data_IF_302205430844
#
_entry.id   IF_302205430844
#
_cell.length_a   1.000
_cell.length_b   1.000
_cell.length_c   1.000
_cell.angle_alpha   90.00
_cell.angle_beta   90.00
_cell.angle_gamma   90.00
#
_symmetry.space_group_name_H-M   'P 1'
#
loop_
_entity.id
_entity.type
_entity.pdbx_description
1 polymer ?
#
# COMPACT_ATOMS: atom_id res chain seq x y z
N UNK A 1 -14.86 -15.48 12.03
CA UNK A 1 -16.33 -15.10 10.99
C UNK A 1 -16.71 -14.08 11.88
N UNK A 2 -16.90 -12.79 11.17
CA UNK A 2 -17.28 -11.51 11.42
C UNK A 2 -18.53 -11.23 10.76
N UNK A 3 -19.60 -11.74 11.76
CA UNK A 3 -21.07 -11.65 11.02
C UNK A 3 -21.98 -10.24 11.23
N UNK A 4 -21.27 -9.57 12.00
CA UNK A 4 -22.13 -8.30 12.48
C UNK A 4 -21.10 -7.13 13.16
N UNK A 5 -21.37 -5.88 12.71
CA UNK A 5 -20.54 -4.46 14.13
C UNK A 5 -21.56 -4.34 15.08
N UNK A 6 -22.64 -4.72 14.90
CA UNK A 6 -23.17 -4.32 16.27
C UNK A 6 -24.06 -5.48 16.74
N UNK A 7 -24.52 -5.07 17.49
CA UNK A 7 -25.47 -6.91 18.90
C UNK A 7 -26.78 -7.13 18.41
N UNK A 8 -26.82 -8.25 17.26
CA UNK A 8 -28.06 -8.86 16.77
C UNK A 8 -27.69 -10.50 17.08
N UNK A 9 -29.14 -10.52 16.69
CA UNK A 9 -29.46 -11.96 16.57
C UNK A 9 -29.12 -12.34 15.49
N UNK A 10 -28.37 -13.55 14.27
CA UNK A 10 -28.22 -14.21 13.21
C UNK A 10 -28.47 -15.64 13.25
N UNK A 11 -29.20 -16.09 12.72
CA UNK A 11 -29.79 -17.64 12.27
C UNK A 11 -28.65 -17.42 11.15
N UNK A 12 -28.15 -18.97 11.20
CA UNK A 12 -26.97 -19.65 10.43
C UNK A 12 -27.28 -21.36 10.42
N UNK A 13 -28.32 -21.70 8.69
CA UNK A 13 -28.87 -22.81 8.62
C UNK A 13 -27.65 -23.43 7.46
N UNK A 14 -27.75 -24.45 7.10
CA UNK A 14 -27.41 -24.87 6.36
C UNK A 14 -25.79 -25.37 6.10
N UNK A 15 -25.07 -25.12 7.18
CA UNK A 15 -23.67 -24.95 7.41
C UNK A 15 -23.22 -26.56 6.96
N UNK A 16 -22.27 -26.58 6.29
CA UNK A 16 -21.38 -27.75 5.87
C UNK A 16 -19.85 -27.52 5.79
N UNK A 17 -19.45 -28.71 6.28
CA UNK A 17 -17.84 -28.91 6.18
C UNK A 17 -17.71 -29.85 5.71
N UNK A 18 -16.48 -30.16 4.61
CA UNK A 18 -16.70 -31.01 3.63
C UNK A 18 -14.82 -31.11 3.82
N UNK A 19 -14.52 -32.10 4.70
CA UNK A 19 -12.94 -32.88 4.06
C UNK A 19 -13.03 -33.19 3.09
N UNK A 20 -11.82 -33.13 2.28
CA UNK A 20 -11.41 -33.05 0.75
C UNK A 20 -10.15 -34.46 1.63
N UNK A 21 -9.79 -34.52 2.23
CA UNK A 21 -8.55 -35.04 2.89
C UNK A 21 -6.89 -34.10 2.32
N UNK A 22 -5.83 -35.02 2.28
CA UNK A 22 -4.63 -34.17 2.44
C UNK A 22 -4.41 -34.29 0.75
N UNK A 23 -4.59 -35.10 -0.10
CA UNK A 23 -4.38 -35.38 -1.09
C UNK A 23 -5.24 -34.58 -2.35
N UNK A 24 -6.08 -34.13 -1.86
CA UNK A 24 -7.38 -33.43 -2.71
C UNK A 24 -7.14 -32.23 -3.90
N UNK A 25 -6.73 -31.97 -5.27
CA UNK A 25 -6.08 -30.93 -5.33
C UNK A 25 -6.72 -29.92 -4.81
N UNK A 26 -6.38 -28.71 -4.55
CA UNK A 26 -6.69 -27.26 -4.52
C UNK A 26 -7.43 -26.72 -5.46
N UNK A 27 -6.82 -26.79 -6.94
CA UNK A 27 -7.65 -26.56 -7.97
C UNK A 27 -8.99 -26.83 -7.97
N UNK A 28 -9.16 -28.32 -8.01
CA UNK A 28 -10.85 -28.95 -8.15
C UNK A 28 -11.39 -28.63 -7.01
N UNK A 29 -10.94 -27.67 -5.32
CA UNK A 29 -11.91 -27.17 -4.43
C UNK A 29 -13.19 -26.31 -5.38
N UNK A 30 -14.24 -26.48 -4.71
CA UNK A 30 -16.06 -25.73 -5.23
C UNK A 30 -15.06 -24.55 -4.94
N UNK A 31 -14.96 -23.82 -6.63
CA UNK A 31 -14.85 -22.19 -6.22
C UNK A 31 -15.96 -21.19 -5.95
N UNK A 32 -16.05 -20.56 -4.89
CA UNK A 32 -16.87 -19.74 -3.63
C UNK A 32 -16.90 -18.37 -4.55
N UNK A 33 -15.67 -17.96 -5.55
CA UNK A 33 -15.41 -16.50 -5.57
C UNK A 33 -16.63 -16.40 -6.64
N UNK A 34 -17.80 -15.37 -6.85
CA UNK A 34 -18.43 -15.02 -7.47
C UNK A 34 -17.48 -13.72 -7.54
N UNK A 35 -17.48 -13.23 -9.07
CA UNK A 35 -16.66 -11.92 -9.76
C UNK A 35 -17.07 -10.59 -8.88
N UNK A 36 -16.28 -9.79 -8.28
CA UNK A 36 -16.61 -8.95 -7.27
C UNK A 36 -16.88 -7.53 -8.25
N UNK A 37 -17.12 -7.39 -9.31
CA UNK A 37 -17.42 -6.43 -10.31
C UNK A 37 -17.98 -6.39 -11.80
N UNK A 38 -19.02 -5.79 -12.17
CA UNK A 38 -18.81 -6.56 -14.03
C UNK A 38 -17.87 -6.11 -14.12
N UNK A 39 -16.78 -6.99 -15.64
CA UNK A 39 -16.16 -6.78 -16.12
C UNK A 39 -14.52 -7.09 -15.35
N UNK A 40 -14.94 -7.71 -14.68
CA UNK A 40 -13.78 -8.67 -14.10
C UNK A 40 -13.36 -10.00 -14.29
N UNK A 41 -13.86 -10.10 -15.71
CA UNK A 41 -13.02 -11.51 -16.77
C UNK A 41 -11.85 -11.07 -17.61
N UNK A 42 -11.28 -11.93 -17.73
CA UNK A 42 -10.07 -11.80 -18.52
C UNK A 42 -10.33 -11.02 -19.89
N UNK A 43 -11.98 -11.46 -20.78
CA UNK A 43 -11.79 -10.40 -21.33
C UNK A 43 -12.74 -9.92 -21.73
N UNK A 44 -12.91 -9.11 -20.37
CA UNK A 44 -13.33 -7.83 -20.38
C UNK A 44 -13.25 -6.82 -21.74
N UNK A 45 -14.32 -6.11 -22.31
CA UNK A 45 -13.82 -5.27 -23.05
C UNK A 45 -13.25 -3.89 -22.71
N UNK A 46 -13.04 -3.60 -21.35
CA UNK A 46 -12.49 -2.53 -20.75
C UNK A 46 -10.72 -2.60 -21.30
N UNK A 47 -10.73 -3.81 -20.96
CA UNK A 47 -9.09 -3.97 -21.05
C UNK A 47 -8.22 -3.83 -22.03
N UNK A 48 -9.17 -4.24 -23.43
CA UNK A 48 -8.67 -3.66 -25.01
C UNK A 48 -8.17 -2.33 -25.00
N UNK A 49 -9.62 -1.95 -24.48
CA UNK A 49 -8.94 -0.23 -24.29
C UNK A 49 -8.67 0.62 -23.09
N UNK A 50 -7.94 -0.11 -22.46
CA UNK A 50 -6.97 0.12 -21.28
C UNK A 50 -6.05 0.16 -22.28
N UNK A 51 -5.67 -0.75 -22.87
CA UNK A 51 -4.00 -1.31 -23.53
C UNK A 51 -4.31 -0.16 -24.58
N UNK A 52 -5.14 -0.13 -25.23
CA UNK A 52 -4.86 1.26 -26.22
C UNK A 52 -4.70 2.67 -25.66
N UNK A 53 -5.01 2.87 -24.64
CA UNK A 53 -5.20 3.76 -24.09
C UNK A 53 -3.09 3.94 -23.66
N UNK A 54 -3.07 3.04 -22.89
CA UNK A 54 -1.71 2.83 -22.44
C UNK A 54 -0.89 3.07 -23.68
N UNK A 55 -0.84 2.26 -24.67
CA UNK A 55 -0.04 2.75 -26.25
C UNK A 55 0.32 3.84 -26.06
N UNK A 56 -0.93 4.68 -26.45
CA UNK A 56 -1.49 5.95 -26.69
C UNK A 56 -0.66 7.26 -25.65
N UNK A 57 -0.76 7.16 -24.59
CA UNK A 57 -0.44 7.77 -23.49
C UNK A 57 0.49 7.43 -22.50
N UNK A 58 0.89 6.83 -22.54
CA UNK A 58 2.26 6.12 -21.54
C UNK A 58 3.21 5.39 -21.94
N UNK A 59 2.80 5.25 -23.31
CA UNK A 59 4.41 4.83 -23.99
C UNK A 59 5.18 5.90 -24.60
N UNK A 60 6.38 6.04 -25.41
CA UNK A 60 6.77 6.69 -26.36
C UNK A 60 7.95 6.69 -26.94
N UNK A 61 8.54 6.82 -27.91
CA UNK A 61 9.76 6.68 -28.35
C UNK A 61 11.00 6.84 -27.84
N UNK A 62 12.39 5.68 -27.28
CA UNK A 62 13.23 6.30 -26.93
C UNK A 62 14.60 5.69 -28.08
N UNK A 63 15.04 6.71 -28.68
CA UNK A 63 16.43 6.92 -29.46
C UNK A 63 17.57 6.85 -28.91
N UNK A 64 18.17 5.28 -28.89
CA UNK A 64 19.52 5.26 -28.06
C UNK A 64 20.71 5.42 -29.18
N UNK A 65 21.53 6.70 -29.41
CA UNK A 65 23.04 6.54 -30.06
C UNK A 65 24.02 5.97 -29.38
N UNK A 66 24.48 5.00 -30.18
CA UNK A 66 26.07 4.49 -28.95
C UNK A 66 27.17 5.18 -29.82
N UNK A 67 27.83 5.59 -29.11
CA UNK A 67 28.74 6.36 -30.15
C UNK A 67 30.75 5.34 -29.11
N UNK A 68 31.41 5.90 -29.80
CA UNK A 68 33.17 5.84 -29.39
C UNK A 68 33.21 6.79 -28.56
N UNK A 69 34.88 6.40 -27.92
CA UNK A 69 35.86 7.08 -27.51
C UNK A 69 35.53 8.78 -28.68
N UNK A 70 35.58 8.68 -29.62
CA UNK A 70 35.72 9.68 -30.26
C UNK A 70 34.36 10.95 -30.70
N UNK A 71 33.97 9.83 -30.50
CA UNK A 71 32.12 10.47 -30.61
C UNK A 71 31.70 10.07 -31.85
N UNK A 72 32.29 8.68 -32.51
CA UNK A 72 31.92 8.12 -33.86
C UNK A 72 30.52 6.94 -33.52
N UNK A 73 29.31 7.05 -34.41
CA UNK A 73 28.55 6.06 -34.53
C UNK A 73 28.90 4.34 -34.31
N UNK A 74 28.84 3.49 -33.26
CA UNK A 74 29.16 2.27 -33.83
C UNK A 74 27.90 1.42 -33.77
N UNK A 75 28.16 0.66 -35.30
CA UNK A 75 27.34 0.18 -35.62
C UNK A 75 27.22 -1.51 -35.22
N UNK A 76 25.94 -1.80 -34.89
CA UNK A 76 25.87 -2.79 -34.30
C UNK A 76 26.16 -3.45 -33.15
N UNK A 77 25.96 -2.25 -32.08
CA UNK A 77 26.05 -2.37 -30.75
C UNK A 77 24.97 -2.84 -30.24
N UNK A 78 25.17 -3.82 -29.37
CA UNK A 78 23.85 -4.66 -28.71
C UNK A 78 23.37 -3.68 -27.28
N UNK A 79 22.18 -3.10 -27.39
CA UNK A 79 22.00 -2.08 -26.07
C UNK A 79 21.04 -2.70 -25.85
N UNK A 80 20.35 -3.30 -24.37
CA UNK A 80 19.88 -3.37 -22.88
C UNK A 80 18.92 -3.02 -22.43
N UNK A 81 17.76 -2.48 -22.43
CA UNK A 81 17.15 -1.17 -21.74
C UNK A 81 16.11 -1.99 -20.82
N UNK A 82 16.44 -1.47 -19.33
CA UNK A 82 15.75 -2.00 -18.07
C UNK A 82 15.07 -0.45 -17.60
N UNK A 83 13.84 -0.72 -17.50
CA UNK A 83 13.18 0.11 -16.61
C UNK A 83 13.38 0.11 -15.50
N UNK A 84 14.02 1.04 -14.55
CA UNK A 84 14.31 0.90 -13.21
C UNK A 84 13.07 1.22 -12.27
N UNK A 85 12.35 2.51 -12.73
CA UNK A 85 11.63 3.30 -11.80
C UNK A 85 9.99 3.82 -12.67
N UNK A 86 8.98 3.33 -12.74
CA UNK A 86 7.89 3.63 -13.31
C UNK A 86 7.52 5.65 -12.44
N UNK A 87 7.19 7.10 -13.64
CA UNK A 87 7.19 7.95 -13.32
C UNK A 87 5.67 7.97 -12.80
N UNK A 88 4.88 7.55 -13.04
CA UNK A 88 3.91 7.17 -12.18
C UNK A 88 3.75 6.79 -10.93
N UNK A 89 3.08 7.09 -9.84
CA UNK A 89 3.13 6.83 -8.66
C UNK A 89 2.34 5.30 -8.28
N UNK A 90 2.77 4.42 -8.32
CA UNK A 90 2.16 3.05 -8.14
C UNK A 90 2.12 3.08 -6.54
N UNK A 91 1.06 3.35 -5.58
CA UNK A 91 1.64 3.51 -4.22
C UNK A 91 0.67 2.30 -3.24
N UNK A 92 1.30 1.85 -2.13
CA UNK A 92 0.26 1.28 -1.42
C UNK A 92 0.80 1.27 -0.05
N UNK A 93 -0.16 1.14 0.96
CA UNK A 93 -0.13 1.07 2.98
C UNK A 93 1.07 0.68 2.92
N UNK A 94 1.72 0.60 3.72
CA UNK A 94 3.19 -0.56 4.81
C UNK A 94 2.59 -0.32 5.96
N UNK A 95 2.80 -1.43 6.51
CA UNK A 95 2.64 -1.89 7.69
C UNK A 95 3.87 -1.50 8.32
N UNK A 96 4.07 -0.22 9.32
CA UNK A 96 5.47 -0.27 10.02
C UNK A 96 5.68 -1.19 10.79
N UNK A 97 5.14 -1.98 11.53
CA UNK A 97 5.59 -3.23 12.22
C UNK A 97 6.22 -4.07 11.66
N UNK A 98 6.43 -4.73 10.13
CA UNK A 98 6.76 -5.39 9.37
C UNK A 98 7.91 -4.25 8.86
N UNK A 99 8.34 -3.69 9.30
CA UNK A 99 9.40 -2.70 9.05
C UNK A 99 10.80 -2.31 10.08
N UNK A 100 10.13 -1.79 10.94
CA UNK A 100 10.76 -1.60 11.88
C UNK A 100 10.40 -1.43 13.24
N UNK A 101 8.88 -2.60 12.99
CA UNK A 101 8.02 -3.05 14.52
C UNK A 101 8.68 -4.03 15.38
N UNK A 102 7.77 -4.73 15.62
CA UNK A 102 7.72 -5.89 16.55
C UNK A 102 7.66 -7.02 15.83
N UNK A 103 7.32 -6.33 14.18
CA UNK A 103 7.10 -7.53 13.35
C UNK A 103 8.08 -7.70 12.18
N UNK A 104 9.34 -6.81 12.64
CA UNK A 104 10.37 -6.94 11.82
C UNK A 104 11.00 -8.01 11.26
N UNK A 105 11.02 -8.98 12.66
CA UNK A 105 12.13 -10.49 12.55
C UNK A 105 11.24 -11.36 11.94
N UNK A 106 9.81 -11.05 11.82
CA UNK A 106 9.57 -12.30 11.28
C UNK A 106 9.44 -12.81 10.25
N UNK A 107 9.90 -13.99 9.88
CA UNK A 107 9.98 -14.66 8.14
C UNK A 107 9.25 -14.01 7.43
N UNK A 108 8.31 -13.60 7.00
CA UNK A 108 7.44 -13.21 6.09
C UNK A 108 7.97 -11.74 5.62
N UNK A 109 8.37 -10.80 6.84
CA UNK A 109 8.47 -9.14 6.95
C UNK A 109 9.74 -9.05 5.92
N UNK A 110 10.75 -10.18 5.74
CA UNK A 110 11.72 -9.82 4.76
C UNK A 110 11.32 -10.09 3.06
N UNK A 111 10.42 -10.86 3.01
CA UNK A 111 9.98 -10.83 1.63
C UNK A 111 8.67 -10.05 1.89
N UNK A 112 8.17 -9.51 2.61
CA UNK A 112 7.07 -8.05 2.95
C UNK A 112 7.99 -7.30 2.14
N UNK A 113 9.19 -6.72 2.58
CA UNK A 113 10.28 -5.54 1.89
C UNK A 113 10.47 -5.68 1.10
N UNK A 114 10.83 -6.72 0.58
CA UNK A 114 11.53 -7.28 -1.18
C UNK A 114 9.87 -6.92 -1.98
N UNK A 115 9.13 -7.16 -1.62
CA UNK A 115 8.12 -7.24 -2.20
C UNK A 115 7.46 -5.70 -2.36
N UNK A 116 7.87 -5.06 -1.39
CA UNK A 116 7.39 -3.64 -1.48
C UNK A 116 7.76 -3.00 -2.33
N UNK A 117 9.14 -2.72 -2.19
CA UNK A 117 10.12 -2.51 -3.29
C UNK A 117 10.17 -2.63 -4.49
N UNK A 118 10.22 -4.00 -4.91
CA UNK A 118 9.93 -4.41 -6.25
C UNK A 118 8.59 -4.16 -6.99
N UNK A 119 7.48 -3.52 -6.17
CA UNK A 119 5.62 -3.40 -6.49
C UNK A 119 5.46 -1.96 -6.35
N UNK A 120 6.09 -1.24 -5.81
CA UNK A 120 5.64 0.06 -5.45
C UNK A 120 6.51 1.21 -5.19
N UNK A 121 6.43 2.64 -5.87
CA UNK A 121 7.14 3.55 -5.64
C UNK A 121 6.93 4.40 -4.77
N UNK A 122 5.61 4.59 -4.06
CA UNK A 122 5.07 5.73 -2.95
C UNK A 122 4.96 4.58 -2.08
N UNK A 123 4.33 5.36 -1.26
CA UNK A 123 4.01 4.57 0.13
C UNK A 123 3.19 5.24 1.42
N UNK A 124 2.41 4.89 2.12
CA UNK A 124 1.75 5.54 2.95
C UNK A 124 1.71 4.79 4.38
N UNK A 125 2.07 4.51 5.43
CA UNK A 125 2.05 4.75 6.47
C UNK A 125 0.39 4.49 6.92
N UNK A 126 0.55 3.05 7.49
CA UNK A 126 -1.22 2.08 7.57
C UNK A 126 -1.84 3.21 8.75
N UNK A 127 -1.26 3.57 10.00
CA UNK A 127 -1.58 3.90 11.89
C UNK A 127 -0.96 4.48 12.38
N UNK A 128 0.51 4.17 12.36
CA UNK A 128 1.75 4.81 13.37
C UNK A 128 1.44 6.19 12.83
N UNK A 129 1.61 7.26 11.94
CA UNK A 129 1.53 8.35 11.76
C UNK A 129 0.48 9.50 12.25
N UNK A 130 -0.62 8.55 12.71
CA UNK A 130 -2.23 9.27 13.23
C UNK A 130 -1.74 9.57 14.37
N UNK A 131 -2.10 10.48 14.91
CA UNK A 131 -1.72 11.55 15.69
C UNK A 131 -2.08 10.79 17.26
N UNK A 132 -3.01 9.80 17.59
CA UNK A 132 -3.01 8.69 18.85
C UNK A 132 -1.86 7.97 18.99
N UNK A 133 -1.73 7.55 17.61
CA UNK A 133 -0.58 6.16 17.70
C UNK A 133 0.78 7.33 17.78
N UNK A 134 1.12 8.54 17.23
CA UNK A 134 2.28 9.33 16.96
C UNK A 134 2.06 9.53 18.94
N UNK A 135 1.27 9.86 19.41
CA UNK A 135 1.57 10.23 20.81
C UNK A 135 2.17 9.37 21.83
N UNK A 136 2.03 7.99 21.06
CA UNK A 136 3.01 7.01 22.06
C UNK A 136 4.05 6.58 21.18
N UNK A 137 5.11 6.65 22.40
CA UNK A 137 6.71 7.22 22.01
C UNK A 137 7.40 5.79 21.15
N UNK A 138 7.10 4.73 21.52
CA UNK A 138 7.18 3.41 21.15
C UNK A 138 6.36 3.43 18.99
N UNK A 139 5.38 3.99 19.33
CA UNK A 139 4.43 3.67 17.58
C UNK A 139 5.30 4.81 17.16
N UNK A 140 5.46 5.94 17.80
CA UNK A 140 6.34 7.37 16.95
C UNK A 140 8.06 7.00 16.58
N UNK A 141 8.79 5.91 17.08
CA UNK A 141 10.10 5.40 16.75
C UNK A 141 9.30 4.73 15.43
N UNK A 142 8.59 3.46 15.66
CA UNK A 142 8.40 3.20 14.53
C UNK A 142 7.96 3.28 13.31
N UNK A 143 7.15 4.36 13.31
CA UNK A 143 6.72 5.27 12.45
C UNK A 143 8.16 5.87 11.72
N UNK A 144 9.27 6.59 12.41
CA UNK A 144 10.24 7.69 12.17
C UNK A 144 10.69 6.69 11.38
N UNK A 145 11.26 5.29 12.04
CA UNK A 145 12.17 4.30 11.34
C UNK A 145 11.91 3.76 9.98
N UNK A 146 11.01 3.02 10.21
CA UNK A 146 9.83 2.43 8.84
C UNK A 146 10.03 3.85 7.39
N UNK A 147 9.33 4.93 8.45
CA UNK A 147 9.48 6.10 7.01
C UNK A 147 11.23 6.46 6.87
N UNK A 148 12.04 6.35 7.26
CA UNK A 148 13.68 6.69 7.18
C UNK A 148 13.76 5.49 6.08
N UNK A 149 13.92 3.97 6.42
CA UNK A 149 13.62 3.16 5.91
C UNK A 149 13.04 3.16 4.38
N UNK A 150 11.81 3.39 4.25
CA UNK A 150 11.17 3.69 2.96
C UNK A 150 12.15 4.98 1.86
N UNK A 151 12.36 6.25 2.59
CA UNK A 151 12.88 6.75 1.76
C UNK A 151 14.10 6.56 1.20
N UNK A 152 14.84 5.76 2.25
CA UNK A 152 16.58 4.80 2.05
C UNK A 152 15.96 4.36 0.78
N UNK A 153 15.03 3.57 0.34
CA UNK A 153 14.63 2.69 -0.63
C UNK A 153 14.48 3.53 -2.11
N UNK A 154 14.32 4.87 -1.43
CA UNK A 154 13.94 5.83 -3.18
C UNK A 154 12.55 5.90 -3.61
N UNK A 155 11.82 5.21 -1.87
CA UNK A 155 10.37 4.93 -2.34
C UNK A 155 10.10 6.77 -1.85
N UNK A 156 8.62 7.02 -2.32
CA UNK A 156 8.41 8.28 -1.87
C UNK A 156 7.31 8.02 -0.70
N UNK A 157 7.26 8.94 0.24
CA UNK A 157 6.37 8.81 1.43
C UNK A 157 5.44 9.80 1.17
N UNK A 158 4.35 9.51 1.68
CA UNK A 158 2.67 10.36 1.74
C UNK A 158 2.92 9.93 3.24
N UNK A 159 2.50 11.40 4.35
CA UNK A 159 2.16 11.47 5.31
C UNK A 159 0.81 11.24 5.49
N UNK A 160 0.42 10.36 6.33
CA UNK A 160 -1.06 9.80 6.67
C UNK A 160 -1.14 10.07 7.97
N UNK A 161 -2.40 10.80 8.86
CA UNK A 161 -2.55 12.20 8.88
C UNK A 161 -2.41 12.72 9.53
N UNK A 162 -2.11 14.07 9.60
CA UNK A 162 -1.66 14.54 11.33
C UNK A 162 -3.08 15.00 11.81
N UNK A 163 -4.24 15.34 11.00
CA UNK A 163 -5.42 15.61 11.71
C UNK A 163 -6.53 14.71 11.06
N UNK A 164 -7.01 14.21 11.98
CA UNK A 164 -8.57 13.72 11.18
C UNK A 164 -9.51 14.02 12.19
N UNK A 165 -10.71 14.80 11.53
CA UNK A 165 -11.76 15.56 12.13
C UNK A 165 -12.92 14.38 12.37
N UNK A 166 -12.38 13.71 13.65
CA UNK A 166 -13.30 12.29 14.01
C UNK A 166 -12.71 12.01 15.20
N UNK A 167 -13.69 12.29 16.48
CA UNK A 167 -12.93 12.22 17.70
C UNK A 167 -12.96 10.45 17.87
N UNK A 168 -13.01 9.79 17.73
CA UNK A 168 -12.84 8.04 17.64
C UNK A 168 -11.32 8.04 16.55
N UNK A 169 -10.51 9.22 15.97
CA UNK A 169 -9.73 9.25 15.39
C UNK A 169 -8.31 10.48 15.79
N UNK A 170 -9.03 10.71 17.02
CA UNK A 170 -8.30 11.63 17.90
C UNK A 170 -7.79 11.16 18.80
N UNK A 171 -7.02 11.71 19.68
CA UNK A 171 -6.41 11.52 21.24
C UNK A 171 -8.00 12.13 21.63
N UNK A 172 -8.20 10.97 22.71
CA UNK A 172 -9.71 11.00 23.65
C UNK A 172 -9.37 12.15 24.41
N UNK A 173 -8.34 12.92 25.06
CA UNK A 173 -8.15 14.17 25.96
C UNK A 173 -8.71 15.22 24.68
N UNK A 174 -8.77 15.34 23.60
CA UNK A 174 -9.43 16.34 22.78
C UNK A 174 -10.92 16.56 23.03
N UNK A 175 -11.73 15.50 23.43
CA UNK A 175 -13.01 15.32 23.32
C UNK A 175 -13.47 16.65 24.33
N UNK A 176 -12.58 16.73 25.73
CA UNK A 176 -12.43 17.62 27.00
C UNK A 176 -12.45 19.21 26.58
N UNK A 177 -12.03 19.23 25.47
CA UNK A 177 -12.06 20.84 24.03
C UNK A 177 -13.15 20.71 23.64
N UNK A 178 -14.27 20.13 23.53
CA UNK A 178 -14.98 20.19 22.24
C UNK A 178 -15.81 21.49 22.48
N UNK A 179 -15.82 22.22 23.03
CA UNK A 179 -16.71 23.00 23.48
C UNK A 179 -15.74 24.69 23.41
N UNK A 180 -14.65 24.32 22.98
CA UNK A 180 -13.48 25.53 23.17
C UNK A 180 -12.82 25.50 21.60
N UNK A 181 -13.16 25.69 20.80
CA UNK A 181 -12.66 26.18 19.26
C UNK A 181 -11.34 26.46 19.51
N UNK A 182 -10.50 27.68 20.35
CA UNK A 182 -9.46 28.40 20.53
C UNK A 182 -8.46 27.29 20.85
N UNK A 183 -8.55 26.17 22.22
CA UNK A 183 -7.78 25.45 22.54
C UNK A 183 -7.79 24.09 21.70
N UNK A 184 -8.71 23.96 20.91
CA UNK A 184 -8.80 22.19 20.13
C UNK A 184 -7.97 23.16 19.03
N UNK A 185 -7.44 24.49 18.54
CA UNK A 185 -6.74 24.89 17.37
C UNK A 185 -5.65 25.01 17.91
N UNK A 186 -5.67 25.32 19.28
CA UNK A 186 -3.71 25.57 19.70
C UNK A 186 -3.09 24.11 19.93
N UNK A 187 -4.10 22.89 20.27
CA UNK A 187 -3.62 21.66 20.49
C UNK A 187 -3.53 21.14 19.02
N UNK A 188 -4.06 21.54 17.88
CA UNK A 188 -3.83 21.18 16.85
C UNK A 188 -2.40 21.74 15.89
N UNK A 189 -1.87 22.90 16.38
CA UNK A 189 -0.80 23.63 15.31
C UNK A 189 -0.19 23.03 16.59
N UNK A 190 -0.25 22.53 17.93
CA UNK A 190 1.22 22.09 18.67
C UNK A 190 1.51 20.61 18.44
N UNK A 191 0.38 19.71 17.72
CA UNK A 191 0.41 18.15 16.82
C UNK A 191 1.33 18.86 15.74
N UNK A 192 1.17 19.30 14.99
CA UNK A 192 1.37 20.48 13.34
C UNK A 192 3.32 20.65 13.70
N UNK A 193 3.10 21.56 14.29
CA UNK A 193 4.69 21.85 15.03
C UNK A 193 6.23 20.50 15.19
#
# INVERSE_FOLDING_TARGET
LRVAQARQTVEIGGVRLIDYGKDYPIESLPKTQVPAYKGQSLDAPWRAAAAERIEKHRKGDLAIEVVDAQGQPVSGAAVAVRMQRHAFSFGCVYNPRRIAGTAADEPDSEIYRQKFVELFNEAVDEWMMKWPAWENEQQRQWAIDSAKWIREQGIRLRGHTMIWPSWRRSPDRLQQLASDPAALREAAAAHIA
#
